data_IF_898438573264
#
_entry.id   IF_898438573264
#
_cell.length_a   1.000
_cell.length_b   1.000
_cell.length_c   1.000
_cell.angle_alpha   90.00
_cell.angle_beta   90.00
_cell.angle_gamma   90.00
#
_symmetry.space_group_name_H-M   'P 1'
#
loop_
_entity.id
_entity.type
_entity.pdbx_description
1 polymer ?
#
# COMPACT_ATOMS: atom_id res chain seq x y z
N UNK A 1 2.96 9.49 -8.49
CA UNK A 1 2.82 9.94 -6.86
C UNK A 1 3.85 11.12 -7.18
N UNK A 2 4.11 12.02 -6.24
CA UNK A 2 4.81 12.99 -5.87
C UNK A 2 5.90 12.98 -4.89
N UNK A 3 7.07 13.01 -4.40
CA UNK A 3 7.72 12.15 -3.34
C UNK A 3 9.09 13.58 -2.69
N UNK A 4 8.74 13.92 -1.60
CA UNK A 4 9.68 14.63 -0.92
C UNK A 4 10.56 13.83 -0.26
N UNK A 5 11.81 14.31 -0.16
CA UNK A 5 12.55 13.40 1.07
C UNK A 5 13.74 14.41 1.27
N UNK A 6 14.61 14.32 2.14
CA UNK A 6 15.67 14.45 2.38
C UNK A 6 16.57 13.42 2.81
N UNK A 7 17.66 13.72 2.46
CA UNK A 7 18.82 12.75 2.99
C UNK A 7 20.06 13.68 3.65
N UNK A 8 19.99 13.37 5.10
CA UNK A 8 21.13 13.64 6.18
C UNK A 8 22.16 12.79 6.40
N UNK A 9 23.57 12.75 5.99
CA UNK A 9 24.70 11.95 6.05
C UNK A 9 24.89 12.36 8.05
N UNK A 10 24.63 11.54 8.34
CA UNK A 10 25.15 11.43 9.78
C UNK A 10 26.55 10.57 10.19
N UNK A 11 27.21 10.69 9.34
CA UNK A 11 29.02 10.24 9.34
C UNK A 11 29.13 9.81 7.83
N UNK A 12 30.28 9.58 7.80
CA UNK A 12 31.22 9.25 6.93
C UNK A 12 30.74 7.72 6.00
N UNK A 13 30.02 7.15 7.15
CA UNK A 13 29.50 5.64 6.95
C UNK A 13 27.72 5.87 7.09
N UNK A 14 27.06 6.68 7.60
CA UNK A 14 25.94 6.43 7.95
C UNK A 14 25.09 7.48 7.39
N UNK A 15 24.03 6.98 6.61
CA UNK A 15 22.96 7.91 6.07
C UNK A 15 21.66 7.96 6.14
N UNK A 16 20.79 8.89 6.90
CA UNK A 16 19.23 9.08 7.19
C UNK A 16 18.75 9.65 6.33
N UNK A 17 17.71 8.73 5.42
CA UNK A 17 16.79 9.33 4.42
C UNK A 17 15.29 9.68 5.42
N UNK A 18 14.81 10.46 5.44
CA UNK A 18 13.17 10.79 5.40
C UNK A 18 12.69 11.22 4.15
N UNK A 19 11.75 10.51 3.91
CA UNK A 19 10.58 10.67 2.94
C UNK A 19 9.37 10.93 3.13
N UNK A 20 8.26 11.37 2.50
CA UNK A 20 7.16 11.63 2.40
C UNK A 20 6.46 11.96 0.58
N UNK A 21 5.61 10.88 0.89
CA UNK A 21 5.09 10.92 -0.88
C UNK A 21 3.56 11.30 -1.07
N UNK A 22 3.27 11.80 -1.82
CA UNK A 22 1.57 11.49 -1.98
C UNK A 22 1.14 11.51 -3.63
N UNK A 23 -0.17 11.00 -3.59
CA UNK A 23 0.03 10.43 -4.88
C UNK A 23 -1.75 10.14 -5.10
N UNK A 24 -2.61 10.40 -5.75
CA UNK A 24 -3.85 9.59 -6.38
C UNK A 24 -3.49 9.08 -7.60
N UNK A 25 -4.24 7.95 -7.31
CA UNK A 25 -4.31 6.63 -7.91
C UNK A 25 -6.11 6.35 -8.92
N UNK A 26 -5.71 6.55 -10.40
CA UNK A 26 -7.61 6.31 -10.76
C UNK A 26 -7.73 5.34 -11.23
N UNK A 27 -8.82 4.87 -11.25
CA UNK A 27 -9.11 3.00 -11.78
C UNK A 27 -10.07 3.10 -12.05
N UNK A 28 -10.59 3.75 -13.49
CA UNK A 28 -11.95 3.52 -14.00
C UNK A 28 -12.13 1.58 -14.32
N UNK A 29 -13.37 1.52 -14.18
CA UNK A 29 -14.20 0.23 -13.89
C UNK A 29 -13.29 -0.66 -13.67
N UNK A 30 -13.10 -0.51 -11.46
CA UNK A 30 -12.94 -1.67 -10.67
C UNK A 30 -14.05 -2.11 -10.48
N UNK A 31 -14.90 -2.86 -11.35
CA UNK A 31 -15.88 -3.38 -10.80
C UNK A 31 -16.00 -5.10 -11.09
N UNK A 32 -16.26 -5.86 -10.44
CA UNK A 32 -16.05 -7.57 -10.04
C UNK A 32 -17.73 -7.82 -10.29
N UNK A 33 -18.08 -8.71 -10.65
CA UNK A 33 -18.97 -9.85 -10.98
C UNK A 33 -18.89 -11.37 -10.89
N UNK A 34 -19.52 -11.60 -9.34
CA UNK A 34 -19.25 -12.79 -9.02
C UNK A 34 -20.70 -13.50 -9.28
N UNK A 35 -20.61 -14.59 -10.06
CA UNK A 35 -21.84 -15.50 -10.56
C UNK A 35 -22.12 -16.33 -9.01
N UNK A 36 -23.19 -16.67 -7.91
CA UNK A 36 -23.22 -17.00 -6.93
C UNK A 36 -24.44 -18.06 -6.90
N UNK A 37 -24.34 -19.08 -6.31
CA UNK A 37 -25.47 -19.95 -6.25
C UNK A 37 -25.75 -20.48 -3.99
N UNK A 38 -27.03 -20.80 -3.95
CA UNK A 38 -26.71 -20.90 -2.88
C UNK A 38 -26.40 -22.43 -2.14
N UNK A 39 -25.89 -23.32 -1.63
CA UNK A 39 -25.35 -24.21 -1.00
C UNK A 39 -26.29 -25.30 -1.28
N UNK A 40 -25.87 -26.14 -1.82
CA UNK A 40 -26.97 -27.48 -1.68
C UNK A 40 -28.52 -26.91 -2.70
N UNK A 41 -28.49 -25.73 -3.19
CA UNK A 41 -29.50 -25.00 -4.30
C UNK A 41 -29.68 -26.07 -5.45
N UNK A 42 -30.89 -26.97 -5.55
CA UNK A 42 -31.31 -27.35 -7.18
C UNK A 42 -31.10 -26.54 -7.91
N UNK A 43 -30.45 -27.16 -9.00
CA UNK A 43 -30.42 -26.44 -10.49
C UNK A 43 -31.76 -25.70 -11.42
N UNK A 44 -32.70 -25.79 -10.54
CA UNK A 44 -34.03 -25.03 -10.93
C UNK A 44 -33.91 -23.54 -10.09
N UNK A 45 -33.17 -23.12 -9.01
CA UNK A 45 -33.44 -22.44 -8.10
C UNK A 45 -32.31 -21.19 -8.82
N UNK A 46 -31.38 -21.47 -9.46
CA UNK A 46 -30.75 -20.81 -10.55
C UNK A 46 -29.27 -19.72 -9.40
N UNK A 47 -29.00 -18.93 -10.49
CA UNK A 47 -27.84 -18.24 -9.93
C UNK A 47 -28.02 -16.66 -9.63
N UNK A 48 -26.91 -15.97 -9.31
CA UNK A 48 -27.38 -14.32 -8.69
C UNK A 48 -25.97 -13.99 -8.97
N UNK A 49 -25.98 -12.56 -9.13
CA UNK A 49 -24.79 -11.96 -9.76
C UNK A 49 -24.92 -10.87 -8.48
N UNK A 50 -23.49 -11.00 -7.80
CA UNK A 50 -22.73 -9.88 -6.95
C UNK A 50 -22.18 -8.99 -7.37
N UNK A 51 -22.11 -8.00 -7.61
CA UNK A 51 -21.62 -6.91 -8.12
C UNK A 51 -20.57 -5.94 -7.16
N UNK A 52 -19.64 -6.10 -6.67
CA UNK A 52 -18.26 -5.88 -5.76
C UNK A 52 -17.37 -4.43 -6.92
N UNK A 53 -18.04 -3.46 -6.32
CA UNK A 53 -17.51 -1.97 -6.62
C UNK A 53 -16.35 -1.73 -5.99
N UNK A 54 -15.08 -1.98 -6.65
CA UNK A 54 -13.92 -1.01 -5.61
C UNK A 54 -13.87 0.51 -5.91
N UNK A 55 -13.08 0.91 -5.43
CA UNK A 55 -13.62 2.60 -5.31
C UNK A 55 -12.34 2.94 -7.13
N UNK A 56 -12.75 3.91 -7.17
CA UNK A 56 -12.57 4.50 -8.59
C UNK A 56 -11.20 5.56 -8.19
N UNK A 57 -10.99 6.17 -7.24
CA UNK A 57 -10.52 7.35 -7.40
C UNK A 57 -9.67 6.65 -5.62
N UNK A 58 -8.10 6.83 -5.33
CA UNK A 58 -7.40 6.61 -4.20
C UNK A 58 -6.99 7.60 -3.71
N UNK A 59 -6.85 8.03 -3.31
CA UNK A 59 -5.86 9.13 -2.45
C UNK A 59 -4.39 8.10 -1.61
N UNK A 60 -3.09 8.47 -2.11
CA UNK A 60 -2.33 7.48 -1.17
C UNK A 60 -1.45 8.78 -0.85
N UNK A 61 -1.02 7.94 0.30
CA UNK A 61 -0.15 8.90 1.42
C UNK A 61 0.96 8.03 2.09
N UNK A 62 2.24 7.96 1.75
CA UNK A 62 3.59 7.43 1.96
C UNK A 62 4.53 8.33 2.80
N UNK A 63 4.66 7.52 3.87
CA UNK A 63 6.18 8.19 5.14
C UNK A 63 7.18 7.14 5.36
N UNK A 64 8.05 7.75 5.15
CA UNK A 64 9.33 6.57 5.30
C UNK A 64 10.75 7.12 6.01
N UNK A 65 11.33 6.46 6.53
CA UNK A 65 12.57 6.36 7.10
C UNK A 65 13.45 5.79 6.86
N UNK A 66 14.73 5.63 6.43
CA UNK A 66 16.03 4.53 6.13
C UNK A 66 16.75 4.97 6.66
N UNK A 67 17.23 3.67 7.01
CA UNK A 67 18.99 4.35 7.44
C UNK A 67 19.69 3.30 7.32
N UNK A 68 20.80 3.58 6.42
CA UNK A 68 21.78 3.31 5.31
C UNK A 68 23.08 2.69 6.42
N UNK A 69 23.66 1.87 6.09
CA UNK A 69 24.96 1.48 6.21
C UNK A 69 25.60 1.54 7.57
N UNK A 70 24.80 1.63 8.50
CA UNK A 70 25.65 1.94 10.39
C UNK A 70 26.03 0.15 10.60
N UNK A 71 27.49 0.45 9.76
CA UNK A 71 27.71 -0.50 10.72
C UNK A 71 27.62 -2.24 9.90
N UNK A 72 27.05 -1.78 8.56
CA UNK A 72 26.47 -3.21 7.76
C UNK A 72 25.42 -2.93 7.58
N UNK A 73 24.60 -2.82 8.72
CA UNK A 73 23.23 -2.44 8.64
C UNK A 73 22.28 -1.68 8.17
N UNK A 74 21.37 -2.16 7.40
CA UNK A 74 20.18 -1.05 6.98
C UNK A 74 18.71 -1.63 7.48
N UNK A 75 17.89 -0.38 8.04
CA UNK A 75 16.65 -0.69 8.58
C UNK A 75 15.77 0.53 7.93
N UNK A 76 14.77 0.24 7.44
CA UNK A 76 13.27 0.64 6.74
C UNK A 76 12.16 0.42 8.03
N UNK A 77 11.59 1.37 7.76
CA UNK A 77 9.93 2.11 8.78
C UNK A 77 9.58 2.91 7.46
N UNK A 78 8.45 2.36 6.86
CA UNK A 78 7.49 3.05 6.41
C UNK A 78 6.07 3.17 6.76
N UNK A 79 5.22 3.60 6.54
CA UNK A 79 3.70 3.77 6.51
C UNK A 79 3.07 4.61 5.65
N UNK A 80 1.71 3.71 5.21
CA UNK A 80 1.37 4.36 3.72
C UNK A 80 0.23 3.95 4.24
N UNK A 81 -0.50 5.26 3.84
CA UNK A 81 -2.53 5.30 4.06
C UNK A 81 -2.88 5.42 2.65
N UNK A 82 -3.89 4.48 2.48
CA UNK A 82 -4.89 4.60 0.84
C UNK A 82 -5.88 5.09 1.46
N UNK A 83 -6.56 6.20 0.94
CA UNK A 83 -8.08 6.76 1.03
C UNK A 83 -8.98 7.09 -0.17
N UNK A 84 -10.36 6.36 0.31
CA UNK A 84 -10.74 6.92 -0.96
C UNK A 84 -12.22 6.52 0.13
N UNK A 85 -13.70 7.16 -0.78
CA UNK A 85 -14.47 7.23 -0.05
C UNK A 85 -15.64 6.43 0.41
N UNK A 86 -15.04 4.86 0.42
CA UNK A 86 -15.89 4.11 1.06
C UNK A 86 -14.68 3.00 1.37
N UNK A 87 -13.16 3.34 1.35
CA UNK A 87 -11.85 2.56 1.80
C UNK A 87 -10.92 3.21 2.13
N UNK A 88 -10.57 2.55 3.40
CA UNK A 88 -9.40 3.14 4.22
C UNK A 88 -8.94 1.77 4.49
N UNK A 89 -7.18 1.83 3.66
CA UNK A 89 -6.49 1.13 4.40
C UNK A 89 -4.91 1.65 4.51
N UNK A 90 -4.45 1.43 6.05
CA UNK A 90 -3.05 1.94 6.64
C UNK A 90 -2.03 0.46 6.74
N UNK A 91 -1.26 0.51 6.23
CA UNK A 91 0.12 -0.49 6.31
C UNK A 91 1.29 0.55 6.88
N UNK A 92 1.70 -0.39 8.05
CA UNK A 92 3.25 -0.30 8.53
C UNK A 92 4.18 -0.84 8.43
N UNK A 93 5.00 -0.84 7.86
CA UNK A 93 6.13 -1.72 7.01
C UNK A 93 7.79 -1.56 7.77
N UNK A 94 8.16 -2.77 8.75
CA UNK A 94 9.39 -2.44 9.13
C UNK A 94 10.24 -3.33 8.35
N UNK A 95 11.58 -2.85 7.94
CA UNK A 95 12.44 -4.17 7.44
C UNK A 95 13.56 -3.47 7.94
N UNK A 96 14.09 -5.08 8.37
CA UNK A 96 15.81 -4.93 8.56
C UNK A 96 16.30 -5.73 7.84
N UNK A 97 17.96 -5.29 7.45
CA UNK A 97 18.92 -5.88 6.68
C UNK A 97 19.54 -5.71 7.10
N UNK A 98 21.09 -6.76 6.98
CA UNK A 98 22.05 -6.78 7.66
C UNK A 98 22.91 -7.05 5.78
N UNK A 99 24.11 -6.32 5.77
CA UNK A 99 25.23 -6.58 4.71
C UNK A 99 26.40 -7.06 5.23
N UNK A 100 26.57 -8.32 4.66
CA UNK A 100 27.56 -9.44 5.02
C UNK A 100 29.16 -8.91 4.08
#
# INVERSE_FOLDING_TARGET
MLEFGRRVDLDSKTSLRAYAAFGVSYRPDSSYTVKSSFVNADSTIGTFNDHLKSPEVLGKIDLGLQLYRAGGFEAKAAYTADLSSHYTNQTATARFAYHF
#
